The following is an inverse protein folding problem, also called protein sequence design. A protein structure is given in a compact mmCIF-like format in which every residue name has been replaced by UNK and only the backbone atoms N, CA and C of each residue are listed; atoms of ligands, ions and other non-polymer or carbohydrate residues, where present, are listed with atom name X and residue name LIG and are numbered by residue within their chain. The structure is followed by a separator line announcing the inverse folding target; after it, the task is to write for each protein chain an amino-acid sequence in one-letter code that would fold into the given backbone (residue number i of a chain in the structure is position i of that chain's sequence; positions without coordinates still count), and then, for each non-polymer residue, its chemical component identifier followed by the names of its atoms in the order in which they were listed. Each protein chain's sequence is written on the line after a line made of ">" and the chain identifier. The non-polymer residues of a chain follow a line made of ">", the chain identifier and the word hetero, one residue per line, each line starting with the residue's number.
data_IF_461246022539
#
_entry.id   IF_461246022539
#
_cell.length_a   1.000
_cell.length_b   1.000
_cell.length_c   1.000
_cell.angle_alpha   90.00
_cell.angle_beta   90.00
_cell.angle_gamma   90.00
#
_symmetry.space_group_name_H-M   'P 1'
#
loop_
_entity.id
_entity.type
_entity.pdbx_description
1 polymer ?
#
# COMPACT_ATOMS: atom_id res chain seq x y z
N UNK A 1 5.72 -7.83 18.23
CA UNK A 1 6.08 -8.44 19.40
C UNK A 1 5.33 -9.55 19.78
N UNK A 2 5.90 -10.41 20.25
CA UNK A 2 4.80 -11.95 21.19
C UNK A 2 3.94 -11.01 21.96
N UNK A 3 2.83 -11.51 22.37
CA UNK A 3 1.56 -11.43 23.32
C UNK A 3 1.69 -11.00 24.50
N UNK A 4 3.08 -11.01 25.09
CA UNK A 4 3.86 -11.10 26.46
C UNK A 4 4.33 -9.48 26.21
N UNK A 5 4.52 -8.75 24.95
CA UNK A 5 5.16 -7.67 24.95
C UNK A 5 6.61 -7.48 24.83
N UNK A 6 7.27 -8.96 24.60
CA UNK A 6 8.93 -9.10 24.35
C UNK A 6 9.13 -9.00 22.48
N UNK A 7 10.36 -8.22 22.48
CA UNK A 7 10.72 -8.27 21.26
C UNK A 7 10.68 -9.37 20.27
N UNK A 8 10.22 -9.95 19.46
CA UNK A 8 10.51 -10.96 18.57
C UNK A 8 11.66 -10.99 17.58
N UNK A 9 11.51 -10.12 16.95
CA UNK A 9 12.67 -9.58 15.44
C UNK A 9 12.64 -8.29 15.91
N UNK A 10 13.88 -7.74 14.85
CA UNK A 10 14.10 -6.30 14.25
C UNK A 10 14.96 -6.46 13.07
N UNK A 11 14.38 -5.32 12.23
CA UNK A 11 15.23 -5.11 11.06
C UNK A 11 15.95 -3.87 11.29
N UNK A 12 17.02 -3.44 10.95
CA UNK A 12 17.34 -2.20 11.09
C UNK A 12 17.84 -1.84 9.44
N UNK A 13 17.80 -0.89 8.94
CA UNK A 13 18.01 -0.57 7.62
C UNK A 13 18.94 0.83 7.78
N UNK A 14 19.89 1.37 6.39
CA UNK A 14 20.52 2.80 6.32
C UNK A 14 19.47 3.30 5.40
N UNK A 15 18.27 3.55 4.75
CA UNK A 15 17.29 3.54 4.34
C UNK A 15 16.14 4.01 4.57
N UNK A 16 15.71 5.49 4.99
CA UNK A 16 14.42 5.56 5.55
C UNK A 16 13.03 4.50 5.02
N UNK A 17 12.92 4.14 6.10
CA UNK A 17 11.10 3.31 5.76
C UNK A 17 10.38 4.72 5.94
N UNK A 18 9.27 4.55 4.44
CA UNK A 18 8.59 5.65 4.40
C UNK A 18 6.94 5.21 3.89
N UNK A 19 7.13 4.08 3.99
CA UNK A 19 5.23 3.23 4.08
C UNK A 19 5.57 1.76 5.13
N UNK A 20 4.42 1.61 4.93
CA UNK A 20 4.50 -0.01 6.42
C UNK A 20 3.03 -0.40 6.83
N UNK A 21 3.02 -1.92 6.14
CA UNK A 21 1.86 -1.92 6.50
C UNK A 21 1.94 -3.90 7.08
N UNK A 22 0.93 -4.80 7.35
CA UNK A 22 1.26 -5.73 8.13
C UNK A 22 -0.15 -6.65 8.04
N UNK A 23 0.19 -7.92 7.77
CA UNK A 23 -0.96 -8.87 8.46
C UNK A 23 -0.45 -10.20 9.37
N UNK A 24 -1.28 -10.83 9.45
CA UNK A 24 -0.98 -12.29 10.57
C UNK A 24 0.31 -13.01 9.79
N UNK A 25 0.47 -13.17 8.70
CA UNK A 25 1.52 -13.81 8.42
C UNK A 25 2.51 -13.34 7.80
N UNK A 26 3.10 -11.74 7.67
CA UNK A 26 3.91 -10.77 7.56
C UNK A 26 3.60 -9.38 7.59
N UNK A 27 4.62 -8.92 6.94
CA UNK A 27 4.82 -7.61 7.02
C UNK A 27 5.28 -7.05 6.00
N UNK A 28 5.17 -5.47 5.23
CA UNK A 28 6.00 -4.86 4.20
C UNK A 28 6.52 -3.67 4.65
N UNK A 29 7.55 -3.39 4.24
CA UNK A 29 8.49 -2.48 4.34
C UNK A 29 8.40 -1.27 2.73
N UNK A 30 8.11 -0.33 3.01
CA UNK A 30 8.52 0.88 1.63
C UNK A 30 9.62 1.68 1.98
N UNK A 31 10.52 1.82 1.35
CA UNK A 31 11.73 2.59 1.50
C UNK A 31 11.73 3.56 0.28
N UNK A 32 12.61 4.76 1.21
CA UNK A 32 12.89 6.02 0.28
C UNK A 32 13.63 5.92 -0.86
N UNK A 33 14.65 4.98 -1.32
CA UNK A 33 15.20 4.25 -2.46
C UNK A 33 13.98 3.82 -3.33
N UNK A 34 12.82 3.19 -3.52
CA UNK A 34 12.01 2.92 -4.28
C UNK A 34 11.75 1.52 -4.59
N UNK A 35 12.69 0.74 -3.11
CA UNK A 35 12.64 -0.88 -2.79
C UNK A 35 11.62 -1.20 -1.76
N UNK A 36 11.07 -2.14 -1.72
CA UNK A 36 10.14 -2.84 -1.08
C UNK A 36 10.57 -4.12 -0.21
N UNK A 37 10.42 -4.14 1.06
CA UNK A 37 10.73 -5.39 1.49
C UNK A 37 9.93 -6.41 2.19
N UNK A 38 9.43 -7.35 1.46
CA UNK A 38 8.33 -8.01 2.22
C UNK A 38 9.31 -9.32 3.44
N UNK A 39 8.83 -9.28 4.75
CA UNK A 39 9.13 -10.12 5.96
C UNK A 39 8.28 -11.19 6.67
N UNK A 40 8.44 -12.03 6.73
CA UNK A 40 7.10 -13.58 7.52
C UNK A 40 7.31 -12.61 8.51
N UNK A 41 5.93 -13.00 9.28
CA UNK A 41 5.86 -13.37 11.04
C UNK A 41 7.42 -13.81 11.49
N UNK A 42 8.29 -14.27 11.39
CA UNK A 42 9.58 -15.14 11.95
C UNK A 42 10.46 -13.95 12.02
N UNK A 43 10.16 -12.33 10.85
CA UNK A 43 11.33 -11.38 10.33
C UNK A 43 12.25 -12.12 9.10
N UNK A 44 12.49 -13.45 8.50
CA UNK A 44 12.80 -13.21 7.25
C UNK A 44 11.86 -12.96 6.70
N UNK A 45 13.40 -12.67 5.78
CA UNK A 45 12.78 -11.44 4.46
C UNK A 45 12.66 -12.52 3.34
N UNK A 46 11.22 -12.31 2.64
CA UNK A 46 10.45 -13.52 1.89
C UNK A 46 11.43 -12.84 0.65
N UNK A 47 11.24 -11.59 0.38
CA UNK A 47 11.63 -10.73 -1.06
C UNK A 47 11.65 -9.22 -0.60
N UNK A 48 12.93 -9.16 -1.58
CA UNK A 48 12.98 -7.64 -2.05
C UNK A 48 13.03 -6.89 -3.40
N UNK A 49 12.27 -6.28 -3.84
CA UNK A 49 12.21 -5.83 -5.04
C UNK A 49 11.56 -4.27 -5.05
N UNK A 50 12.26 -3.95 -6.34
CA UNK A 50 11.65 -2.29 -6.67
C UNK A 50 10.45 -2.07 -8.03
N UNK A 51 9.30 -1.89 -7.02
CA UNK A 51 8.21 -1.97 -8.22
C UNK A 51 7.72 -0.95 -9.02
N UNK A 52 8.41 0.69 -9.30
CA UNK A 52 9.02 1.14 -10.02
C UNK A 52 10.25 0.75 -10.86
N UNK A 53 11.03 0.34 -10.60
CA UNK A 53 12.38 0.23 -10.95
C UNK A 53 13.25 1.70 -10.71
N UNK A 54 14.06 2.22 -11.67
CA UNK A 54 14.71 3.40 -11.29
C UNK A 54 14.17 4.77 -11.72
N UNK A 55 12.83 4.58 -12.06
CA UNK A 55 11.75 5.70 -12.80
C UNK A 55 11.07 5.96 -11.55
N UNK A 56 10.90 5.28 -10.64
CA UNK A 56 9.82 5.72 -9.63
C UNK A 56 9.97 5.80 -8.32
N UNK A 57 11.20 6.34 -7.99
CA UNK A 57 12.14 6.38 -6.48
C UNK A 57 10.90 6.62 -5.50
N UNK A 58 11.23 6.04 -4.27
CA UNK A 58 10.35 6.68 -2.73
C UNK A 58 8.93 5.55 -3.30
N UNK A 59 8.50 4.99 -2.38
CA UNK A 59 7.35 4.20 -1.65
C UNK A 59 6.60 5.11 -1.10
N UNK A 60 5.22 5.42 -1.98
CA UNK A 60 4.70 6.62 -0.92
C UNK A 60 3.62 5.90 -0.05
N UNK A 61 3.20 4.63 -0.54
CA UNK A 61 2.44 4.09 0.53
C UNK A 61 2.49 2.65 -0.10
N UNK A 62 2.02 1.43 1.26
CA UNK A 62 2.45 -0.03 0.93
C UNK A 62 1.31 -0.53 1.36
N UNK A 63 0.81 -1.48 1.17
CA UNK A 63 -0.20 -2.96 1.57
C UNK A 63 0.11 -4.16 1.40
N UNK A 64 -0.05 -5.06 2.07
CA UNK A 64 -0.47 -6.31 2.44
C UNK A 64 -1.46 -7.21 2.34
N UNK A 65 -1.62 -8.08 1.72
CA UNK A 65 -2.93 -8.82 2.16
C UNK A 65 -3.33 -9.74 3.13
N UNK A 66 -4.48 -10.26 3.38
CA UNK A 66 -4.54 -10.95 4.87
C UNK A 66 -3.37 -12.14 5.01
N UNK A 67 -3.31 -12.91 3.61
CA UNK A 67 -2.76 -14.33 3.57
C UNK A 67 -1.26 -13.86 2.93
N UNK A 68 -0.63 -12.83 3.24
CA UNK A 68 0.57 -12.62 2.26
C UNK A 68 0.65 -12.96 0.81
N UNK A 69 -0.18 -13.21 -0.12
CA UNK A 69 0.17 -13.46 -1.52
C UNK A 69 0.22 -12.32 -2.20
N UNK A 70 -0.39 -10.82 -2.08
CA UNK A 70 -0.32 -10.07 -2.32
C UNK A 70 0.08 -8.54 -2.20
N UNK A 71 0.88 -8.11 -2.82
CA UNK A 71 1.34 -6.35 -1.96
C UNK A 71 1.25 -5.64 -3.25
N UNK A 72 0.34 -4.55 -2.62
CA UNK A 72 0.49 -3.33 -3.26
C UNK A 72 0.68 -2.11 -2.68
N UNK A 73 1.47 -1.27 -3.73
CA UNK A 73 1.90 -0.26 -3.68
C UNK A 73 1.69 0.88 -4.13
N UNK A 74 1.86 2.32 -3.78
CA UNK A 74 2.38 3.99 -4.25
C UNK A 74 3.76 4.17 -4.14
N UNK A 75 4.46 4.21 -5.56
CA UNK A 75 5.59 4.94 -5.68
C UNK A 75 5.98 5.94 -6.83
N UNK A 76 7.01 6.63 -6.53
CA UNK A 76 7.43 7.52 -7.00
C UNK A 76 7.49 9.12 -6.72
N UNK A 77 8.04 10.11 -6.94
CA UNK A 77 8.09 11.83 -6.37
C UNK A 77 7.73 12.26 -7.27
N UNK A 78 8.49 12.44 -8.29
CA UNK A 78 7.63 13.35 -9.46
C UNK A 78 6.47 12.55 -10.43
N UNK A 79 6.60 11.98 -10.82
CA UNK A 79 5.42 11.12 -11.15
C UNK A 79 5.01 9.88 -10.49
N UNK A 80 4.10 9.46 -10.56
CA UNK A 80 3.45 7.91 -9.40
C UNK A 80 2.75 7.26 -9.91
N UNK A 81 3.15 5.84 -9.54
CA UNK A 81 2.65 4.76 -10.41
C UNK A 81 1.94 3.70 -8.99
N UNK A 82 0.97 3.15 -9.22
CA UNK A 82 0.04 2.55 -8.71
C UNK A 82 0.67 1.01 -8.85
N UNK A 83 1.02 0.37 -8.35
CA UNK A 83 1.42 -1.49 -8.25
C UNK A 83 0.69 -2.34 -7.39
N UNK A 84 0.38 -2.69 -7.93
CA UNK A 84 -0.48 -4.32 -7.47
C UNK A 84 0.80 -5.31 -7.82
N UNK A 85 1.07 -6.18 -6.97
CA UNK A 85 2.00 -6.86 -7.63
C UNK A 85 2.09 -8.82 -6.35
N UNK A 86 1.84 -10.21 -7.16
CA UNK A 86 1.51 -11.00 -6.72
C UNK A 86 3.35 -11.99 -6.41
N UNK A 87 3.02 -12.63 -4.94
CA UNK A 87 4.35 -12.96 -4.57
C UNK A 87 3.80 -14.46 -5.12
N UNK A 88 4.98 -15.15 -5.54
CA UNK A 88 5.00 -16.53 -6.41
C UNK A 88 5.90 -17.64 -5.26
N UNK A 89 6.56 -16.61 -4.21
CA UNK A 89 7.62 -17.37 -3.49
C UNK A 89 8.93 -17.24 -3.91
N UNK A 90 8.94 -16.83 -5.15
CA UNK A 90 10.45 -16.61 -5.59
C UNK A 90 10.87 -15.17 -6.25
N UNK A 91 9.49 -15.01 -6.87
CA UNK A 91 9.75 -13.28 -7.10
C UNK A 91 8.26 -12.73 -6.62
N UNK A 92 8.70 -11.49 -6.99
CA UNK A 92 7.29 -10.25 -7.12
C UNK A 92 6.46 -9.76 -8.53
N UNK A 93 5.59 -10.67 -9.06
CA UNK A 93 4.96 -10.76 -10.47
C UNK A 93 3.98 -9.45 -10.33
N UNK A 94 4.33 -8.62 -10.92
CA UNK A 94 3.19 -7.58 -11.28
C UNK A 94 2.18 -8.08 -12.30
N UNK A 95 0.93 -7.49 -11.34
CA UNK A 95 -0.36 -8.10 -11.87
C UNK A 95 -0.97 -6.86 -12.26
N UNK A 96 -1.15 -5.98 -12.32
CA UNK A 96 -1.53 -4.39 -11.97
C UNK A 96 -1.03 -3.40 -12.27
N UNK A 97 -0.97 -2.33 -12.95
CA UNK A 97 -0.18 -1.14 -12.49
C UNK A 97 -0.99 -0.24 -13.52
N UNK A 98 -1.16 1.23 -12.73
CA UNK A 98 -1.47 2.59 -13.96
C UNK A 98 -0.86 3.58 -13.04
N UNK A 99 -0.53 4.87 -14.09
CA UNK A 99 0.05 6.02 -13.44
C UNK A 99 -0.94 6.54 -13.07
N UNK A 100 -0.27 7.45 -11.56
CA UNK A 100 -1.01 8.55 -11.25
C UNK A 100 -0.56 10.17 -11.39
N UNK A 101 -2.11 10.65 -11.95
CA UNK A 101 -1.93 11.51 -12.45
C UNK A 101 -1.47 13.13 -11.08
N UNK A 102 -0.52 12.58 -10.37
CA UNK A 102 -0.22 13.07 -8.99
C UNK A 102 1.51 12.89 -8.49
N UNK A 103 1.68 14.14 -8.00
CA UNK A 103 2.70 14.62 -7.70
C UNK A 103 3.38 15.27 -6.74
N UNK A 104 2.22 15.09 -5.56
CA UNK A 104 2.06 14.96 -4.24
C UNK A 104 3.33 14.17 -3.40
N UNK A 105 4.36 14.85 -2.65
CA UNK A 105 4.92 13.63 -1.98
C UNK A 105 4.66 13.37 -1.15
N UNK A 106 3.22 13.07 -0.67
CA UNK A 106 3.00 12.98 1.22
C UNK A 106 2.50 10.97 0.91
N UNK A 107 2.30 10.85 1.78
CA UNK A 107 2.23 9.86 2.42
C UNK A 107 0.63 9.06 1.66
N UNK A 108 1.03 7.79 0.67
CA UNK A 108 -0.30 7.27 -0.16
C UNK A 108 -0.96 6.59 0.89
N UNK A 109 -2.56 6.27 1.10
CA UNK A 109 -3.41 5.57 1.88
C UNK A 109 -3.05 4.49 0.63
N UNK A 110 -3.08 2.97 1.24
CA UNK A 110 -3.34 1.56 0.06
C UNK A 110 -3.55 0.72 1.32
N UNK A 111 -4.58 0.43 0.66
CA UNK A 111 -5.28 -0.66 1.92
C UNK A 111 -6.42 -1.86 0.67
N UNK A 112 -6.05 -3.04 1.31
CA UNK A 112 -6.92 -3.99 0.92
C UNK A 112 -8.07 -4.30 1.63
N UNK A 113 -9.30 -4.58 1.54
CA UNK A 113 -10.30 -4.69 1.72
C UNK A 113 -11.66 -6.14 0.77
N UNK A 114 -12.51 -6.54 1.37
CA UNK A 114 -13.46 -7.05 0.85
C UNK A 114 -12.84 -8.32 0.56
N UNK A 115 -11.93 -8.83 1.77
CA UNK A 115 -11.40 -10.32 1.90
C UNK A 115 -10.52 -10.30 0.74
N UNK A 116 -9.44 -8.74 0.93
CA UNK A 116 -8.41 -8.76 -0.09
C UNK A 116 -9.14 -9.04 -1.85
N UNK A 117 -10.27 -9.28 -2.14
CA UNK A 117 -10.99 -8.78 -3.39
C UNK A 117 -10.98 -7.28 -3.81
N UNK A 118 -10.54 -6.35 -3.16
CA UNK A 118 -10.27 -5.45 -3.84
C UNK A 118 -8.95 -3.79 -2.96
N UNK A 119 -8.32 -3.41 -4.06
CA UNK A 119 -7.38 -2.50 -3.23
C UNK A 119 -7.99 -0.96 -3.41
N UNK A 120 -7.94 -0.53 -2.35
CA UNK A 120 -8.35 1.00 -2.27
C UNK A 120 -7.01 1.69 -2.15
N UNK A 121 -6.64 2.55 -3.07
CA UNK A 121 -5.29 3.84 -3.14
C UNK A 121 -5.72 5.15 -3.17
N UNK A 122 -5.30 6.35 -2.56
CA UNK A 122 -5.44 7.23 -3.51
C UNK A 122 -4.56 8.08 -4.28
N UNK A 123 -4.82 8.95 -5.42
CA UNK A 123 -3.85 9.82 -5.82
C UNK A 123 -4.42 11.17 -6.15
N UNK A 124 -3.55 12.32 -5.41
CA UNK A 124 -4.85 13.70 -4.88
C UNK A 124 -5.92 13.22 -4.51
N UNK A 125 -7.36 13.95 -4.91
CA UNK A 125 -8.49 13.97 -4.70
C UNK A 125 -9.34 12.31 -5.59
N UNK A 126 -8.62 11.93 -5.85
CA UNK A 126 -9.29 10.59 -6.44
C UNK A 126 -8.56 9.49 -5.67
N UNK A 127 -9.71 8.60 -5.59
CA UNK A 127 -9.57 7.05 -5.02
C UNK A 127 -9.60 5.91 -5.93
N UNK A 128 -8.52 5.27 -6.08
CA UNK A 128 -8.26 3.99 -6.94
C UNK A 128 -8.90 2.79 -6.29
N UNK A 129 -9.86 2.29 -7.22
CA UNK A 129 -10.67 0.82 -6.48
C UNK A 129 -9.41 -0.19 -7.64
N UNK A 130 -9.02 -1.08 -7.28
CA UNK A 130 -8.98 -2.62 -8.00
C UNK A 130 -8.77 -3.69 -7.77
N UNK A 131 -9.73 -4.52 -8.59
CA UNK A 131 -10.50 -5.76 -8.15
C UNK A 131 -8.97 -6.77 -8.52
N UNK A 132 -8.64 -7.35 -6.78
CA UNK A 132 -7.28 -8.01 -7.01
C UNK A 132 -7.40 -9.30 -7.89
N UNK A 133 -8.16 -9.98 -8.92
CA UNK A 133 -8.41 -11.05 -9.35
C UNK A 133 -8.96 -11.00 -11.13
N UNK A 134 -9.01 -9.58 -11.43
CA UNK A 134 -9.37 -9.64 -12.60
C UNK A 134 -8.30 -8.03 -13.24
N UNK A 135 -8.05 -7.28 -12.32
CA UNK A 135 -7.28 -5.77 -12.79
C UNK A 135 -8.43 -5.29 -13.14
N UNK A 136 -9.12 -4.94 -13.22
CA UNK A 136 -10.44 -3.85 -12.97
C UNK A 136 -10.44 -2.19 -12.11
N UNK A 137 -10.26 -1.63 -12.68
CA UNK A 137 -10.12 -0.39 -11.92
C UNK A 137 -11.23 0.37 -12.41
N UNK A 138 -11.78 1.05 -10.92
CA UNK A 138 -12.66 2.30 -10.95
C UNK A 138 -12.19 3.42 -10.12
N UNK A 139 -12.89 4.83 -10.65
CA UNK A 139 -11.95 6.10 -9.50
C UNK A 139 -13.19 6.45 -9.42
N UNK A 140 -13.05 7.34 -8.23
CA UNK A 140 -14.16 7.96 -7.31
C UNK A 140 -13.49 9.14 -7.18
N UNK A 141 -14.05 10.41 -7.79
CA UNK A 141 -13.51 11.82 -7.32
C UNK A 141 -13.96 12.11 -5.62
N UNK A 142 -13.10 12.65 -4.99
CA UNK A 142 -13.86 12.89 -2.99
C UNK A 142 -13.63 14.48 -3.44
N UNK A 143 -13.61 15.13 -2.32
CA UNK A 143 -13.74 16.39 -1.69
C UNK A 143 -12.22 16.09 -0.80
N UNK A 144 -11.01 16.41 -1.54
CA UNK A 144 -10.29 16.82 -0.37
C UNK A 144 -9.10 15.44 -0.60
N UNK A 145 -8.42 15.18 0.60
CA UNK A 145 -7.27 13.68 0.45
C UNK A 145 -7.83 12.66 1.45
N UNK A 146 -7.96 11.74 0.84
CA UNK A 146 -7.98 10.75 1.99
C UNK A 146 -7.10 10.12 2.98
N UNK A 147 -7.70 10.42 4.08
CA UNK A 147 -6.57 9.89 5.18
C UNK A 147 -6.98 8.58 5.56
N UNK A 148 -7.67 8.18 5.93
CA UNK A 148 -7.96 6.85 6.16
C UNK A 148 -9.38 6.38 5.74
N UNK A 149 -9.34 4.35 5.51
CA UNK A 149 -10.21 3.60 4.96
C UNK A 149 -10.80 2.68 5.93
N UNK A 150 -11.76 2.40 6.66
CA UNK A 150 -12.55 1.39 7.28
C UNK A 150 -13.25 1.09 6.87
N UNK A 151 -13.11 -0.52 6.87
CA UNK A 151 -14.30 -1.39 6.56
C UNK A 151 -15.45 -1.82 7.63
N UNK A 152 -16.49 -1.75 7.39
CA UNK A 152 -17.21 -2.16 8.28
C UNK A 152 -18.65 -2.79 8.11
N UNK A 153 -18.54 -4.12 7.86
CA UNK A 153 -19.84 -4.98 7.31
C UNK A 153 -19.57 -4.98 5.83
N UNK A 154 -20.64 -4.96 5.29
CA UNK A 154 -20.84 -4.22 3.40
C UNK A 154 -20.28 -2.85 3.18
N UNK A 155 -20.04 -1.90 4.33
CA UNK A 155 -19.84 -0.11 3.67
C UNK A 155 -18.01 -0.28 3.94
N UNK A 156 -17.86 0.60 3.80
CA UNK A 156 -16.34 1.21 3.58
C UNK A 156 -16.95 2.83 3.74
N UNK A 157 -15.86 3.07 5.30
CA UNK A 157 -16.11 4.61 5.63
C UNK A 157 -14.52 5.31 5.33
N UNK A 158 -14.85 6.28 4.67
CA UNK A 158 -13.97 6.94 4.05
C UNK A 158 -13.46 8.23 4.84
N UNK A 159 -12.61 8.41 5.60
CA UNK A 159 -11.85 9.83 6.27
C UNK A 159 -11.54 10.68 5.10
N UNK A 160 -11.72 11.60 4.58
CA UNK A 160 -11.13 13.09 3.99
C UNK A 160 -11.01 14.32 4.50
N UNK A 161 -9.71 15.19 4.06
CA UNK A 161 -9.51 16.78 4.58
C UNK A 161 -9.70 16.93 3.20
N UNK A 162 -10.24 18.46 3.03
CA UNK A 162 -9.86 19.60 2.61
C UNK A 162 -9.61 20.91 2.95
N UNK A 163 -8.28 21.52 3.12
CA UNK A 163 -8.32 22.47 4.15
C UNK A 163 -8.37 22.23 5.15
N UNK A 164 -9.30 23.04 5.96
CA UNK A 164 -9.52 22.63 7.22
C UNK A 164 -11.11 21.45 7.62
N UNK A 165 -11.49 21.62 6.65
CA UNK A 165 -12.83 20.62 6.84
C UNK A 165 -12.48 18.99 6.57
N UNK A 166 -13.13 18.34 7.39
CA UNK A 166 -13.15 17.10 7.13
C UNK A 166 -14.25 16.31 7.00
N UNK A 167 -14.43 15.64 6.42
CA UNK A 167 -15.72 14.81 5.76
C UNK A 167 -15.54 13.09 5.69
N UNK A 168 -16.57 12.87 6.31
CA UNK A 168 -16.61 11.24 6.13
C UNK A 168 -17.51 10.76 4.90
N UNK A 169 -16.90 9.83 3.87
CA UNK A 169 -17.73 9.31 2.79
C UNK A 169 -18.04 7.48 3.45
N UNK A 170 -19.54 7.23 2.93
CA UNK A 170 -19.99 6.22 3.42
C UNK A 170 -20.25 5.72 1.63
#
# INVERSE_FOLDING_TARGET
>A
CSEDGTKAWEYSGTVPITAFDSSEYGCIAGFADGSVCEFASDGTIIQRFSPGGSEFPVILGAAISSDASLVAVVCGQNKQRFVLAKNDGVNAKIIFHEFLDSSDPYQKLVRFYNNDGTVIYNSGNLLGFVETKTGKSAHLEIKGQALNVQESGDCIFILAKDGGTYTVYM
#
